data_IF_115472277336
#
_entry.id   IF_115472277336
#
_cell.length_a   1.000
_cell.length_b   1.000
_cell.length_c   1.000
_cell.angle_alpha   90.00
_cell.angle_beta   90.00
_cell.angle_gamma   90.00
#
_symmetry.space_group_name_H-M   'P 1'
#
loop_
_entity.id
_entity.type
_entity.pdbx_description
1 polymer ?
#
# COMPACT_ATOMS: atom_id res chain seq x y z
N UNK A 1 -35.24 21.72 41.36
CA UNK A 1 -34.19 22.90 40.44
C UNK A 1 -32.75 21.93 40.17
N UNK A 2 -32.61 22.06 38.59
CA UNK A 2 -32.15 20.63 38.12
C UNK A 2 -30.03 20.38 38.55
N UNK A 3 -29.66 19.41 38.72
CA UNK A 3 -28.37 18.79 38.78
C UNK A 3 -28.30 17.83 37.76
N UNK A 4 -27.91 18.87 36.32
CA UNK A 4 -27.11 18.23 35.51
C UNK A 4 -26.25 19.14 34.30
N UNK A 5 -25.38 19.42 35.03
CA UNK A 5 -24.56 19.82 33.71
C UNK A 5 -22.71 19.46 34.08
N UNK A 6 -22.53 18.28 33.96
CA UNK A 6 -21.18 17.47 33.60
C UNK A 6 -20.91 16.60 32.97
N UNK A 7 -21.62 16.54 32.11
CA UNK A 7 -21.31 14.98 31.14
C UNK A 7 -20.96 15.29 29.51
N UNK A 8 -20.57 16.95 29.07
CA UNK A 8 -20.65 17.27 28.09
C UNK A 8 -19.02 17.39 27.67
N UNK A 9 -18.29 17.40 28.55
CA UNK A 9 -16.63 18.19 28.16
C UNK A 9 -15.46 16.58 27.35
N UNK A 10 -15.86 15.16 28.11
CA UNK A 10 -15.20 14.18 27.22
C UNK A 10 -15.83 13.81 26.29
N UNK A 11 -16.84 13.73 25.09
CA UNK A 11 -17.04 12.96 24.43
C UNK A 11 -16.34 13.73 22.83
N UNK A 12 -16.30 15.32 22.64
CA UNK A 12 -15.99 15.73 21.62
C UNK A 12 -14.62 15.36 21.31
N UNK A 13 -13.85 15.67 22.15
CA UNK A 13 -12.10 15.06 21.90
C UNK A 13 -12.09 13.94 21.15
N UNK A 14 -12.99 13.29 21.69
CA UNK A 14 -12.49 11.26 21.65
C UNK A 14 -13.54 11.50 20.14
N UNK A 15 -14.33 11.98 19.64
CA UNK A 15 -15.31 12.01 18.59
C UNK A 15 -14.12 12.62 17.00
N UNK A 16 -13.48 13.67 17.66
CA UNK A 16 -12.46 14.41 16.96
C UNK A 16 -11.25 13.97 16.63
N UNK A 17 -10.69 12.76 17.46
CA UNK A 17 -9.66 12.13 17.05
C UNK A 17 -10.14 10.58 16.41
N UNK A 18 -11.25 10.29 16.50
CA UNK A 18 -12.04 9.01 15.72
C UNK A 18 -11.93 9.84 14.20
N UNK A 19 -12.68 11.21 13.99
CA UNK A 19 -12.45 11.45 12.61
C UNK A 19 -11.44 11.60 11.84
N UNK A 20 -10.20 11.77 12.79
CA UNK A 20 -9.20 11.82 12.33
C UNK A 20 -8.34 10.82 11.69
N UNK A 21 -8.47 9.34 12.64
CA UNK A 21 -8.29 8.56 11.98
C UNK A 21 -8.95 7.92 11.50
N UNK A 22 -10.28 8.19 11.07
CA UNK A 22 -10.95 7.50 10.01
C UNK A 22 -10.17 7.92 8.38
N UNK A 23 -9.88 9.78 8.44
CA UNK A 23 -9.41 10.15 7.66
C UNK A 23 -7.77 9.67 7.04
N UNK A 24 -6.80 9.25 7.99
CA UNK A 24 -5.72 8.96 8.45
C UNK A 24 -6.07 7.14 7.12
N UNK A 25 -6.76 6.24 7.68
CA UNK A 25 -7.32 5.09 7.00
C UNK A 25 -7.65 5.12 5.85
N UNK A 26 -8.27 6.21 5.26
CA UNK A 26 -9.14 6.46 3.79
C UNK A 26 -7.84 7.03 3.03
N UNK A 27 -6.65 8.32 3.62
CA UNK A 27 -5.73 8.55 2.62
C UNK A 27 -5.39 7.06 2.28
N UNK A 28 -4.69 6.55 3.12
CA UNK A 28 -4.05 5.20 3.40
C UNK A 28 -4.64 4.11 2.18
N UNK A 29 -6.00 4.03 2.14
CA UNK A 29 -6.75 3.44 1.31
C UNK A 29 -6.94 3.62 -0.06
N UNK A 30 -7.09 4.77 -0.23
CA UNK A 30 -6.35 5.62 -1.52
C UNK A 30 -5.26 5.24 -1.96
N UNK A 31 -3.96 5.94 -1.24
CA UNK A 31 -3.00 5.65 -1.80
C UNK A 31 -2.27 4.17 -2.53
N UNK A 32 -2.64 3.12 -1.16
CA UNK A 32 -2.98 1.79 -1.55
C UNK A 32 -3.37 1.46 -2.71
N UNK A 33 -4.21 1.77 -3.03
CA UNK A 33 -5.31 1.66 -4.10
C UNK A 33 -4.58 1.80 -5.54
N UNK A 34 -4.03 3.34 -5.49
CA UNK A 34 -3.22 3.77 -6.32
C UNK A 34 -1.81 2.68 -6.67
N UNK A 35 -0.99 2.67 -5.69
CA UNK A 35 -0.04 1.60 -5.87
C UNK A 35 -0.70 0.22 -6.41
N UNK A 36 -1.39 0.21 -6.11
CA UNK A 36 -1.89 -1.83 -6.32
C UNK A 36 -2.37 -1.67 -7.89
N UNK A 37 -2.89 -0.76 -8.17
CA UNK A 37 -3.20 -0.39 -10.01
C UNK A 37 -1.96 -0.45 -10.61
N UNK A 38 -0.51 0.59 -10.26
CA UNK A 38 0.58 0.37 -10.66
C UNK A 38 0.84 -0.37 -10.44
N UNK A 39 0.54 -1.82 -9.89
CA UNK A 39 1.51 -2.90 -9.66
C UNK A 39 1.01 -3.74 -10.89
N UNK A 40 -0.18 -3.44 -11.09
CA UNK A 40 -1.40 -4.40 -11.62
C UNK A 40 -0.67 -4.42 -13.40
N UNK A 41 -0.54 -2.90 -13.68
CA UNK A 41 0.22 -2.25 -15.16
C UNK A 41 1.40 -2.49 -15.49
N UNK A 42 2.22 -2.59 -14.43
CA UNK A 42 3.75 -2.90 -14.46
C UNK A 42 4.06 -4.67 -14.63
N UNK A 43 2.89 -5.39 -14.55
CA UNK A 43 3.05 -6.82 -14.00
C UNK A 43 1.92 -6.95 -15.64
N UNK A 44 1.35 -6.14 -16.34
CA UNK A 44 0.78 -6.39 -17.53
C UNK A 44 2.12 -5.90 -18.70
N UNK A 45 2.73 -4.96 -18.39
CA UNK A 45 3.31 -4.96 -19.34
C UNK A 45 4.57 -5.92 -19.26
N UNK A 46 5.09 -5.83 -18.22
CA UNK A 46 6.20 -7.09 -18.27
C UNK A 46 5.66 -8.55 -18.78
N UNK A 47 3.87 -8.96 -18.96
CA UNK A 47 4.20 -9.97 -20.00
C UNK A 47 3.69 -9.74 -21.76
N UNK A 48 3.83 -8.35 -21.44
CA UNK A 48 3.47 -8.20 -23.38
C UNK A 48 5.29 -7.89 -23.85
N UNK A 49 5.67 -8.74 -24.84
CA UNK A 49 6.54 -8.11 -25.31
C UNK A 49 7.07 -7.14 -26.21
N UNK A 50 8.37 -6.60 -25.56
CA UNK A 50 8.60 -5.04 -26.11
C UNK A 50 8.90 -3.63 -24.90
N UNK A 51 8.32 -4.29 -23.89
CA UNK A 51 8.26 -3.41 -22.40
C UNK A 51 9.90 -3.26 -22.19
N UNK A 52 10.42 -2.21 -21.55
CA UNK A 52 11.51 -1.92 -21.04
C UNK A 52 11.32 -2.69 -19.50
N UNK A 53 12.24 -3.74 -19.34
CA UNK A 53 11.82 -4.74 -18.20
C UNK A 53 12.90 -3.92 -16.89
N UNK A 54 13.62 -3.59 -17.52
CA UNK A 54 14.53 -2.97 -15.88
C UNK A 54 13.69 -1.89 -15.74
N UNK A 55 13.20 -0.77 -16.53
CA UNK A 55 12.53 0.01 -15.78
C UNK A 55 10.91 -0.19 -14.90
N UNK A 56 10.72 -1.13 -15.93
CA UNK A 56 9.13 -2.11 -15.22
C UNK A 56 9.47 -2.32 -13.91
N UNK A 57 10.22 -2.89 -13.70
CA UNK A 57 10.53 -4.07 -12.51
C UNK A 57 11.08 -2.43 -11.12
N UNK A 58 11.85 -1.89 -11.78
CA UNK A 58 12.56 -0.62 -10.95
C UNK A 58 10.86 0.08 -10.64
N UNK A 59 9.92 0.13 -11.05
CA UNK A 59 8.85 0.80 -11.02
C UNK A 59 8.26 -0.16 -9.84
N UNK A 60 7.91 -1.32 -10.50
CA UNK A 60 7.49 -2.68 -9.39
C UNK A 60 7.84 -2.51 -7.98
N UNK A 61 9.39 -2.42 -7.68
CA UNK A 61 10.11 -2.42 -6.78
C UNK A 61 9.47 -1.28 -5.68
N UNK A 62 9.51 0.31 -6.74
CA UNK A 62 9.46 1.52 -5.60
C UNK A 62 7.70 1.79 -5.08
N UNK A 63 6.69 0.82 -6.06
CA UNK A 63 5.40 0.77 -5.31
C UNK A 63 5.41 -0.28 -4.40
N UNK A 64 5.87 -1.46 -4.21
CA UNK A 64 6.14 -2.04 -2.82
C UNK A 64 6.67 -1.80 -1.44
N UNK A 65 8.31 -0.47 -2.72
CA UNK A 65 9.03 -0.29 -1.40
C UNK A 65 7.58 1.59 -0.44
N UNK A 66 6.48 1.74 -1.15
CA UNK A 66 5.68 2.72 -1.01
C UNK A 66 5.14 2.38 0.20
N UNK A 67 4.24 0.89 -0.27
CA UNK A 67 3.48 0.41 0.41
C UNK A 67 3.55 -0.53 1.12
N UNK A 68 5.07 -0.46 1.72
CA UNK A 68 5.95 -1.14 2.73
C UNK A 68 5.49 0.15 3.68
N UNK A 69 6.28 0.93 3.31
CA UNK A 69 6.55 2.22 4.38
C UNK A 69 5.22 2.92 4.89
N UNK A 70 3.97 3.32 3.53
CA UNK A 70 2.66 3.75 4.24
C UNK A 70 1.91 2.83 4.93
N UNK A 71 1.94 1.36 4.45
CA UNK A 71 1.36 0.29 5.40
C UNK A 71 1.91 0.02 6.52
N UNK A 72 3.04 0.31 7.17
CA UNK A 72 3.99 0.56 8.51
C UNK A 72 3.38 1.59 9.12
N UNK A 73 3.63 2.88 9.23
CA UNK A 73 3.06 4.10 9.28
C UNK A 73 1.60 4.50 9.51
N UNK A 74 0.89 3.61 8.79
CA UNK A 74 -0.42 3.53 9.19
C UNK A 74 -1.50 1.96 9.86
N UNK A 75 -0.35 1.44 10.45
CA UNK A 75 -1.27 0.20 11.36
C UNK A 75 -1.21 -0.85 10.96
N UNK A 76 -0.98 -0.96 9.40
CA UNK A 76 -1.25 -2.49 8.86
C UNK A 76 -0.11 -3.31 8.41
N UNK A 77 0.38 -3.74 9.70
CA UNK A 77 1.69 -4.45 9.65
C UNK A 77 1.95 -6.05 8.59
N UNK A 78 0.57 -6.77 7.77
CA UNK A 78 0.16 -7.26 7.00
C UNK A 78 0.46 -6.72 5.85
N UNK A 79 0.28 -5.49 4.92
CA UNK A 79 0.62 -4.99 4.33
C UNK A 79 1.85 -4.87 4.06
N UNK A 80 2.47 -4.18 5.07
CA UNK A 80 4.34 -3.94 5.40
C UNK A 80 5.20 -5.28 5.05
N UNK A 81 4.58 -6.33 5.77
CA UNK A 81 4.91 -7.80 5.33
C UNK A 81 5.33 -8.17 3.92
N UNK A 82 4.14 -8.13 3.49
CA UNK A 82 3.76 -8.64 2.04
C UNK A 82 4.83 -7.87 1.07
N UNK A 83 4.26 -6.68 1.40
CA UNK A 83 5.07 -5.80 0.15
C UNK A 83 6.76 -5.67 0.43
N UNK A 84 7.05 -6.01 1.41
CA UNK A 84 8.96 -5.95 1.86
C UNK A 84 8.90 -7.13 1.51
N UNK A 85 8.49 -8.21 1.37
CA UNK A 85 8.93 -9.56 0.67
C UNK A 85 9.01 -9.76 -0.66
N UNK A 86 7.80 -8.70 -1.18
CA UNK A 86 7.69 -8.74 -2.78
C UNK A 86 8.84 -7.50 -3.37
N UNK A 87 9.75 -6.55 -2.51
CA UNK A 87 10.58 -5.44 -2.61
C UNK A 87 11.72 -6.63 -2.43
N UNK A 88 11.75 -7.60 -1.79
CA UNK A 88 13.12 -8.24 -2.02
C UNK A 88 13.23 -9.55 -2.92
N UNK A 89 12.19 -10.21 -3.30
CA UNK A 89 11.95 -10.72 -4.36
C UNK A 89 12.66 -9.91 -5.71
N UNK A 90 12.43 -8.50 -5.75
CA UNK A 90 12.70 -7.75 -7.16
C UNK A 90 13.78 -7.18 -6.64
N UNK A 91 14.69 -6.96 -5.48
CA UNK A 91 15.46 -6.14 -5.20
C UNK A 91 16.99 -6.58 -6.32
N UNK A 92 17.41 -7.73 -6.65
CA UNK A 92 18.14 -8.21 -7.36
C UNK A 92 17.59 -8.60 -9.09
N UNK A 93 16.82 -8.59 -8.98
CA UNK A 93 15.90 -8.86 -10.36
C UNK A 93 16.09 -6.97 -11.69
N UNK A 94 16.37 -7.48 -12.62
CA UNK A 94 16.63 -6.76 -13.94
C UNK A 94 15.56 -7.20 -14.98
N UNK A 95 15.33 -8.40 -14.90
CA UNK A 95 14.87 -8.90 -16.44
C UNK A 95 14.36 -10.11 -15.86
N UNK A 96 12.63 -10.48 -16.06
CA UNK A 96 11.95 -11.77 -16.00
C UNK A 96 12.31 -13.10 -16.93
N UNK A 97 13.17 -14.00 -16.36
CA UNK A 97 13.56 -14.96 -17.02
C UNK A 97 12.67 -16.00 -17.06
N UNK A 98 12.84 -16.98 -17.48
CA UNK A 98 11.54 -17.62 -17.91
C UNK A 98 10.98 -18.59 -17.15
N UNK A 99 12.12 -18.96 -15.26
CA UNK A 99 11.59 -18.84 -14.01
C UNK A 99 10.72 -18.73 -13.43
N UNK A 100 10.90 -16.86 -13.82
CA UNK A 100 9.72 -16.01 -13.43
C UNK A 100 8.40 -15.29 -14.30
N UNK A 101 8.30 -16.29 -15.76
CA UNK A 101 7.53 -16.03 -16.49
C UNK A 101 6.42 -17.11 -16.60
N UNK A 102 5.98 -17.61 -15.06
CA UNK A 102 5.07 -18.64 -15.67
C UNK A 102 3.31 -18.62 -15.58
N UNK A 103 3.77 -19.31 -17.86
CA UNK A 103 1.81 -19.42 -17.57
C UNK A 103 0.81 -19.68 -16.80
N UNK A 104 0.34 -18.89 -16.11
CA UNK A 104 -1.00 -19.35 -15.66
C UNK A 104 -1.82 -19.80 -16.89
N UNK A 105 -1.66 -20.80 -16.71
CA UNK A 105 -2.91 -21.03 -17.79
C UNK A 105 -4.45 -21.37 -17.38
#
# INVERSE_FOLDING_TARGET
>A
MSMTQEANHQNGTSDSLHSIEEKYRQEFTDDAGERLSSVSDALEALRNDGADQSQTIAQLRQDAHNLKGTGGTSGFPLITTISHRLENYLADLKELDDRNRLEVQ
#
